data_IF_606818183189
#
_entry.id   IF_606818183189
#
_cell.length_a   1.000
_cell.length_b   1.000
_cell.length_c   1.000
_cell.angle_alpha   90.00
_cell.angle_beta   90.00
_cell.angle_gamma   90.00
#
_symmetry.space_group_name_H-M   'P 1'
#
loop_
_entity.id
_entity.type
_entity.pdbx_description
1 polymer ?
#
# COMPACT_ATOMS: atom_id res chain seq x y z
N UNK A 1 -57.83 -26.64 -15.00
CA UNK A 1 -56.58 -25.48 -15.66
C UNK A 1 -56.37 -24.22 -14.23
N UNK A 2 -56.53 -24.14 -13.39
CA UNK A 2 -56.61 -23.60 -12.04
C UNK A 2 -54.78 -23.85 -11.49
N UNK A 3 -54.61 -25.24 -11.16
CA UNK A 3 -53.53 -25.93 -10.76
C UNK A 3 -52.46 -25.72 -11.74
N UNK A 4 -52.40 -25.57 -13.18
CA UNK A 4 -51.42 -25.23 -13.43
C UNK A 4 -50.84 -24.00 -13.62
N UNK A 5 -51.60 -22.35 -13.56
CA UNK A 5 -51.60 -21.43 -13.35
C UNK A 5 -51.01 -21.60 -12.20
N UNK A 6 -51.06 -21.31 -10.43
CA UNK A 6 -50.23 -21.36 -9.39
C UNK A 6 -48.82 -22.09 -9.80
N UNK A 7 -49.05 -22.90 -9.96
CA UNK A 7 -47.43 -24.56 -10.59
C UNK A 7 -46.76 -22.79 -11.67
N UNK A 8 -47.18 -22.63 -12.21
CA UNK A 8 -46.41 -21.65 -13.13
C UNK A 8 -46.00 -20.32 -12.49
N UNK A 9 -46.56 -19.80 -11.22
CA UNK A 9 -46.40 -18.54 -10.66
C UNK A 9 -45.44 -19.26 -9.60
N UNK A 10 -45.17 -20.24 -9.07
CA UNK A 10 -44.48 -20.64 -7.47
C UNK A 10 -43.20 -20.90 -8.63
N UNK A 11 -43.00 -21.31 -10.19
CA UNK A 11 -41.77 -21.77 -10.48
C UNK A 11 -41.40 -20.84 -10.97
N UNK A 12 -41.78 -19.37 -11.60
CA UNK A 12 -41.36 -18.64 -12.13
C UNK A 12 -40.79 -17.68 -10.78
N UNK A 13 -41.82 -17.49 -9.41
CA UNK A 13 -40.84 -16.65 -8.39
C UNK A 13 -39.88 -17.49 -7.99
N UNK A 14 -39.90 -18.84 -7.99
CA UNK A 14 -38.40 -19.54 -7.61
C UNK A 14 -37.58 -18.91 -8.93
N UNK A 15 -37.43 -18.59 -9.62
CA UNK A 15 -36.54 -18.14 -10.47
C UNK A 15 -36.11 -16.96 -10.25
N UNK A 16 -37.25 -15.92 -10.12
CA UNK A 16 -37.00 -14.11 -9.89
C UNK A 16 -36.02 -13.99 -8.17
N UNK A 17 -36.40 -15.81 -7.51
CA UNK A 17 -35.31 -15.61 -5.97
C UNK A 17 -34.22 -16.06 -6.45
N UNK A 18 -33.92 -17.34 -7.33
CA UNK A 18 -32.67 -17.51 -7.87
C UNK A 18 -32.12 -16.26 -8.34
N UNK A 19 -32.85 -15.75 -9.37
CA UNK A 19 -31.77 -14.42 -9.70
C UNK A 19 -31.42 -13.51 -8.85
N UNK A 20 -32.24 -13.28 -7.99
CA UNK A 20 -32.00 -12.18 -6.74
C UNK A 20 -30.70 -12.74 -6.03
N UNK A 21 -30.65 -14.06 -5.89
CA UNK A 21 -29.93 -14.85 -5.34
C UNK A 21 -28.30 -14.88 -6.22
N UNK A 22 -28.11 -14.12 -7.36
CA UNK A 22 -26.89 -14.34 -8.58
C UNK A 22 -26.57 -13.17 -7.31
N UNK A 23 -26.01 -13.36 -6.90
CA UNK A 23 -25.00 -11.89 -6.15
C UNK A 23 -23.93 -11.86 -7.93
N UNK A 24 -24.31 -10.52 -8.37
CA UNK A 24 -23.61 -10.29 -9.85
C UNK A 24 -22.31 -9.85 -8.98
N UNK A 25 -21.22 -10.17 -8.74
CA UNK A 25 -19.79 -10.43 -8.53
C UNK A 25 -19.47 -9.03 -8.90
N UNK A 26 -19.75 -7.68 -8.72
CA UNK A 26 -19.50 -6.15 -9.15
C UNK A 26 -17.65 -6.67 -9.40
N UNK A 27 -17.46 -6.66 -10.74
CA UNK A 27 -15.76 -6.62 -11.15
C UNK A 27 -15.59 -5.49 -11.40
N UNK A 28 -14.80 -4.65 -10.10
CA UNK A 28 -14.36 -3.24 -10.34
C UNK A 28 -13.52 -2.73 -10.84
N UNK A 29 -12.72 -1.73 -11.52
CA UNK A 29 -11.72 -1.84 -12.04
C UNK A 29 -10.62 -0.87 -11.49
N UNK A 30 -9.70 -1.29 -11.07
CA UNK A 30 -8.57 -1.53 -9.93
C UNK A 30 -7.74 -0.76 -10.73
N UNK A 31 -7.26 0.64 -10.28
CA UNK A 31 -5.84 0.96 -10.81
C UNK A 31 -5.03 1.18 -9.42
N UNK A 32 -3.56 0.15 -9.93
CA UNK A 32 -3.09 -0.36 -9.15
C UNK A 32 -1.44 0.61 -9.33
N UNK A 33 -1.06 1.30 -8.00
CA UNK A 33 0.05 2.21 -8.15
C UNK A 33 0.95 1.25 -7.36
N UNK A 34 2.07 0.36 -7.41
CA UNK A 34 3.07 0.03 -6.22
C UNK A 34 4.16 0.54 -6.32
N UNK A 35 4.84 0.15 -5.12
CA UNK A 35 6.25 0.46 -4.93
C UNK A 35 7.60 -0.88 -5.07
N UNK A 36 8.56 -0.43 -5.37
CA UNK A 36 9.61 -0.95 -5.80
C UNK A 36 9.67 -1.96 -4.84
N UNK A 37 10.60 -2.61 -4.68
CA UNK A 37 11.18 -3.37 -3.89
C UNK A 37 10.47 -4.49 -2.77
N UNK A 38 10.55 -4.45 -2.02
CA UNK A 38 9.75 -5.72 -0.89
C UNK A 38 8.29 -5.61 -0.79
N UNK A 39 8.12 -4.21 -1.44
CA UNK A 39 6.49 -3.40 -1.35
C UNK A 39 5.81 -4.13 -2.56
N UNK A 40 6.38 -4.15 -3.84
CA UNK A 40 5.74 -4.72 -4.52
C UNK A 40 5.26 -6.42 -4.80
N UNK A 41 6.58 -7.35 -3.90
CA UNK A 41 6.59 -8.68 -3.77
C UNK A 41 5.69 -8.97 -2.72
N UNK A 42 4.51 -8.54 -1.93
CA UNK A 42 3.95 -8.52 -1.00
C UNK A 42 2.92 -8.21 -1.45
N UNK A 43 2.83 -7.09 -2.40
CA UNK A 43 1.17 -6.69 -3.55
C UNK A 43 1.30 -7.75 -4.27
N UNK A 44 2.22 -7.99 -4.90
CA UNK A 44 1.95 -8.71 -6.16
C UNK A 44 1.07 -9.96 -6.49
N UNK A 45 1.26 -11.05 -5.16
CA UNK A 45 0.43 -11.70 -4.96
C UNK A 45 -1.21 -11.46 -5.05
N UNK A 46 -1.06 -10.04 -4.33
CA UNK A 46 -2.97 -9.49 -3.67
C UNK A 46 -3.55 -9.13 -5.18
N UNK A 47 -2.37 -8.41 -5.63
CA UNK A 47 -2.95 -8.07 -7.19
C UNK A 47 -3.70 -8.97 -8.05
N UNK A 48 -2.50 -10.52 -8.17
CA UNK A 48 -3.12 -11.66 -8.96
C UNK A 48 -4.16 -12.33 -8.51
N UNK A 49 -4.49 -11.98 -7.04
CA UNK A 49 -5.71 -12.52 -6.48
C UNK A 49 -7.01 -11.62 -6.74
N UNK A 50 -6.87 -10.50 -6.42
CA UNK A 50 -7.75 -9.47 -7.26
C UNK A 50 -7.93 -9.70 -8.74
N UNK A 51 -7.05 -9.61 -9.57
CA UNK A 51 -7.81 -10.53 -11.28
C UNK A 51 -8.18 -11.93 -11.29
N UNK A 52 -7.84 -12.67 -10.30
CA UNK A 52 -8.32 -14.09 -10.38
C UNK A 52 -9.85 -14.05 -9.78
N UNK A 53 -10.29 -12.85 -8.83
CA UNK A 53 -11.93 -13.11 -8.15
C UNK A 53 -12.19 -12.04 -9.45
N UNK A 54 -12.13 -11.44 -10.61
CA UNK A 54 -12.62 -11.18 -11.73
C UNK A 54 -12.86 -9.33 -11.67
N UNK A 55 -11.77 -9.14 -11.32
CA UNK A 55 -11.76 -7.45 -11.20
C UNK A 55 -10.25 -6.89 -12.30
N UNK A 56 -11.21 -5.75 -13.28
CA UNK A 56 -10.16 -5.71 -14.07
C UNK A 56 -9.26 -4.78 -13.53
N UNK A 57 -7.69 -5.72 -13.59
CA UNK A 57 -6.71 -4.93 -12.46
C UNK A 57 -5.91 -4.20 -13.80
N UNK A 58 -5.58 -2.64 -13.82
CA UNK A 58 -4.43 -2.22 -14.12
C UNK A 58 -3.15 -1.46 -13.39
N UNK A 59 -2.09 -2.29 -13.60
CA UNK A 59 -0.57 -2.36 -12.88
C UNK A 59 0.13 -1.18 -13.53
N UNK A 60 0.27 0.77 -12.94
CA UNK A 60 1.30 1.32 -13.63
C UNK A 60 2.46 1.28 -12.87
N UNK A 61 3.59 0.74 -13.78
CA UNK A 61 4.58 0.21 -13.41
C UNK A 61 6.04 1.71 -13.83
N UNK A 62 7.18 1.56 -13.45
CA UNK A 62 7.94 2.55 -14.28
C UNK A 62 8.70 1.58 -15.03
N UNK A 63 9.78 2.01 -16.29
CA UNK A 63 10.26 1.57 -17.29
C UNK A 63 11.50 0.30 -17.06
N UNK A 64 12.04 0.43 -15.56
CA UNK A 64 13.35 0.70 -14.73
C UNK A 64 12.76 0.14 -13.36
N UNK A 65 12.83 -1.14 -13.05
CA UNK A 65 12.33 -1.91 -11.54
C UNK A 65 13.27 -3.05 -11.21
N UNK A 66 13.62 -2.65 -9.85
CA UNK A 66 14.22 -4.09 -9.12
C UNK A 66 13.27 -5.61 -9.67
N UNK A 67 12.05 -5.55 -8.83
CA UNK A 67 11.63 -6.70 -9.17
C UNK A 67 9.88 -6.38 -9.73
N UNK A 68 9.43 -5.66 -10.38
CA UNK A 68 8.76 -5.29 -11.27
C UNK A 68 8.97 -5.97 -12.39
N UNK A 69 8.84 -7.25 -13.14
CA UNK A 69 8.89 -7.46 -13.77
C UNK A 69 7.92 -7.52 -15.10
N UNK A 70 8.35 -6.41 -16.13
CA UNK A 70 6.84 -5.93 -16.96
C UNK A 70 7.05 -6.87 -18.38
N UNK A 71 7.66 -7.85 -18.43
CA UNK A 71 7.85 -9.17 -19.62
C UNK A 71 7.53 -10.35 -19.70
N UNK A 72 6.98 -10.39 -17.91
CA UNK A 72 6.48 -11.80 -17.64
C UNK A 72 5.13 -12.08 -17.95
N UNK A 73 4.61 -12.73 -18.62
CA UNK A 73 3.36 -13.43 -18.78
C UNK A 73 2.35 -12.73 -17.14
N UNK A 74 1.81 -11.63 -17.43
CA UNK A 74 0.60 -11.11 -16.18
C UNK A 74 -0.82 -11.56 -16.59
N UNK A 75 -1.88 -12.08 -15.85
CA UNK A 75 -3.55 -12.05 -15.88
C UNK A 75 -3.85 -10.79 -15.95
N UNK A 76 -3.13 -9.81 -15.87
CA UNK A 76 -3.56 -7.78 -15.66
C UNK A 76 -2.99 -7.14 -16.24
N UNK A 77 -3.90 -6.38 -16.88
CA UNK A 77 -2.88 -4.90 -17.90
C UNK A 77 -1.81 -4.79 -16.90
N UNK A 78 -0.84 -4.55 -17.61
CA UNK A 78 0.90 -3.58 -17.50
C UNK A 78 0.80 -2.57 -17.85
N UNK A 79 1.19 -1.35 -17.90
CA UNK A 79 1.28 0.36 -17.93
C UNK A 79 2.75 0.77 -17.58
N UNK A 80 3.85 0.96 -18.88
CA UNK A 80 4.72 1.19 -18.30
C UNK A 80 5.09 2.30 -18.85
N UNK A 81 5.55 3.66 -17.86
CA UNK A 81 5.70 4.89 -18.25
C UNK A 81 7.70 5.26 -17.89
N UNK A 82 7.74 6.03 -18.89
CA UNK A 82 9.39 6.23 -18.37
C UNK A 82 10.15 6.74 -17.22
N UNK A 83 11.41 6.16 -16.67
CA UNK A 83 12.06 7.22 -15.92
C UNK A 83 13.44 7.13 -15.91
N UNK A 84 14.19 8.35 -15.52
CA UNK A 84 15.21 8.95 -15.96
C UNK A 84 16.56 7.81 -15.61
N UNK A 85 16.43 7.21 -14.91
CA UNK A 85 17.81 5.91 -15.03
C UNK A 85 17.17 4.49 -14.96
N UNK A 86 18.24 3.81 -15.31
CA UNK A 86 17.99 2.60 -15.77
C UNK A 86 18.00 1.38 -14.77
N UNK A 87 17.91 0.06 -15.24
CA UNK A 87 17.91 -1.24 -13.70
C UNK A 87 19.63 -1.07 -13.27
N UNK A 88 20.63 -1.08 -14.05
CA UNK A 88 21.76 -0.95 -13.61
C UNK A 88 22.38 0.06 -11.94
N UNK A 89 21.16 1.17 -12.51
CA UNK A 89 21.34 2.36 -11.65
C UNK A 89 20.57 1.84 -10.24
N UNK A 90 19.39 0.97 -10.13
CA UNK A 90 19.12 0.92 -9.38
C UNK A 90 19.78 -0.62 -8.93
N UNK A 91 20.68 -1.05 -9.01
CA UNK A 91 20.99 -2.03 -8.44
C UNK A 91 22.63 -1.62 -7.72
N UNK A 92 23.03 -0.59 -8.44
CA UNK A 92 24.01 0.04 -7.61
C UNK A 92 23.80 0.65 -6.06
N UNK A 93 22.00 1.30 -6.12
CA UNK A 93 21.86 1.85 -5.06
C UNK A 93 21.39 0.96 -4.06
N UNK A 94 20.76 -0.24 -4.44
CA UNK A 94 20.62 -1.67 -3.49
C UNK A 94 21.72 -1.82 -2.89
N UNK A 95 22.70 -2.16 -3.57
CA UNK A 95 23.69 -2.49 -3.32
C UNK A 95 24.85 -1.83 -2.02
N UNK A 96 24.68 -0.32 -2.53
CA UNK A 96 25.27 0.13 -1.45
C UNK A 96 24.32 0.53 0.15
N UNK A 97 23.24 0.93 0.04
CA UNK A 97 22.21 0.67 0.88
C UNK A 97 22.85 -0.74 1.87
N UNK A 98 22.41 -1.91 1.35
CA UNK A 98 22.72 -2.61 1.89
C UNK A 98 24.62 -3.38 2.55
N UNK A 99 25.33 -2.77 1.95
CA UNK A 99 26.43 -2.70 2.43
C UNK A 99 27.06 -1.82 3.91
N UNK A 100 26.15 -0.87 3.62
CA UNK A 100 26.30 0.30 4.66
C UNK A 100 25.59 -0.43 5.87
N UNK A 101 24.28 -1.11 6.08
CA UNK A 101 23.99 -1.91 6.81
C UNK A 101 24.78 -2.59 7.77
N UNK A 102 25.51 -3.66 6.91
CA UNK A 102 26.59 -4.64 7.49
C UNK A 102 28.10 -3.80 7.51
N UNK A 103 27.61 -2.55 8.01
CA UNK A 103 29.07 -2.02 8.43
C UNK A 103 29.22 -1.72 9.62
N UNK A 104 30.15 -1.88 10.16
CA UNK A 104 30.20 -1.75 12.22
C UNK A 104 30.30 0.03 12.04
N UNK A 105 29.65 0.69 12.39
CA UNK A 105 29.55 1.72 12.81
C UNK A 105 29.29 2.50 14.33
N UNK A 106 29.96 3.14 14.43
CA UNK A 106 29.44 3.79 15.77
C UNK A 106 27.63 4.27 15.97
N UNK A 107 27.30 4.22 17.17
CA UNK A 107 25.54 4.37 17.30
C UNK A 107 25.16 5.48 16.61
N UNK A 108 26.27 6.82 16.96
CA UNK A 108 26.15 8.14 16.26
C UNK A 108 25.74 8.04 14.75
N UNK A 109 26.82 7.80 14.03
CA UNK A 109 26.97 7.19 12.70
C UNK A 109 25.56 6.60 12.25
N UNK A 110 25.51 5.45 12.60
CA UNK A 110 24.36 4.89 12.28
C UNK A 110 22.86 5.51 12.68
N UNK A 111 22.94 6.09 13.21
CA UNK A 111 21.69 7.12 13.24
C UNK A 111 21.55 8.01 11.74
N UNK A 112 22.71 8.68 11.75
CA UNK A 112 22.81 9.96 10.99
C UNK A 112 22.96 8.87 9.43
N UNK A 113 23.70 7.70 9.17
CA UNK A 113 23.54 7.30 7.86
C UNK A 113 22.23 6.71 7.74
N UNK A 114 21.19 6.23 8.50
CA UNK A 114 19.88 5.80 8.03
C UNK A 114 19.32 6.68 7.86
N UNK A 115 19.36 8.19 8.75
CA UNK A 115 18.17 9.11 8.05
C UNK A 115 18.73 9.84 6.65
N UNK A 116 20.04 9.47 6.54
CA UNK A 116 20.99 9.66 4.92
C UNK A 116 19.88 9.24 3.99
N UNK A 117 19.85 7.45 4.27
CA UNK A 117 19.21 6.63 3.24
C UNK A 117 18.17 6.83 3.33
N UNK A 118 17.59 7.05 4.41
CA UNK A 118 15.57 7.45 4.08
C UNK A 118 15.60 8.46 3.52
N UNK A 119 16.43 9.45 3.58
CA UNK A 119 16.06 10.88 2.93
C UNK A 119 16.61 10.26 1.38
N UNK A 120 17.01 9.79 1.18
CA UNK A 120 17.64 9.26 -0.52
C UNK A 120 16.35 8.09 -1.18
N UNK A 121 15.89 7.08 -0.31
CA UNK A 121 14.95 6.37 -0.60
C UNK A 121 13.56 7.29 -0.50
N UNK A 122 13.46 8.22 -0.24
CA UNK A 122 12.46 8.94 -0.25
C UNK A 122 12.90 10.16 -2.10
N UNK A 123 13.73 11.02 -1.73
CA UNK A 123 14.17 11.24 -3.07
C UNK A 123 13.80 10.42 -4.63
N UNK A 124 14.52 9.33 -4.52
CA UNK A 124 14.28 7.99 -5.50
C UNK A 124 12.97 8.35 -5.68
N UNK A 125 12.29 7.74 -4.70
CA UNK A 125 10.58 7.57 -4.72
C UNK A 125 10.12 8.66 -5.29
N UNK A 126 10.15 9.54 -4.88
CA UNK A 126 9.93 10.95 -5.94
C UNK A 126 10.15 11.52 -6.78
N UNK A 127 10.98 11.23 -7.33
CA UNK A 127 11.60 11.01 -8.89
C UNK A 127 11.16 10.29 -9.89
N UNK A 128 10.65 8.56 -9.21
CA UNK A 128 9.38 7.97 -9.50
C UNK A 128 8.10 8.23 -10.13
N UNK A 129 7.42 8.83 -9.00
CA UNK A 129 6.19 9.58 -8.71
C UNK A 129 6.15 10.65 -9.61
N UNK A 130 7.15 12.09 -9.71
CA UNK A 130 7.05 12.88 -10.17
C UNK A 130 6.97 13.02 -12.03
N UNK A 131 7.82 11.77 -12.96
CA UNK A 131 8.29 11.01 -14.16
C UNK A 131 6.60 10.93 -14.17
N UNK A 132 5.80 9.76 -12.98
CA UNK A 132 4.36 8.85 -13.71
C UNK A 132 3.53 10.70 -13.65
N UNK A 133 3.45 11.58 -12.49
CA UNK A 133 2.51 12.81 -12.85
C UNK A 133 2.58 13.82 -13.50
N UNK A 134 3.66 13.74 -14.16
CA UNK A 134 4.30 14.74 -15.62
C UNK A 134 3.84 13.85 -16.74
N UNK A 135 3.62 12.24 -16.89
CA UNK A 135 3.38 12.08 -18.19
C UNK A 135 2.14 12.24 -18.77
N UNK A 136 1.83 13.02 -19.58
CA UNK A 136 1.09 13.47 -19.97
C UNK A 136 0.09 12.61 -21.01
N UNK A 137 0.42 11.45 -21.60
CA UNK A 137 -0.08 10.26 -22.25
C UNK A 137 -0.52 9.31 -21.11
N UNK A 138 0.50 8.79 -20.32
CA UNK A 138 -0.02 8.36 -19.35
C UNK A 138 -1.73 9.09 -18.32
N UNK A 139 -1.11 9.94 -17.97
CA UNK A 139 -2.12 10.97 -16.62
C UNK A 139 -3.53 11.02 -18.13
N UNK A 140 -3.24 11.09 -18.81
CA UNK A 140 -4.81 11.29 -19.44
C UNK A 140 -5.64 9.28 -19.87
N UNK A 141 -4.88 8.64 -20.17
CA UNK A 141 -4.89 7.18 -20.59
C UNK A 141 -5.97 7.08 -18.74
N UNK A 142 -5.15 7.39 -18.18
CA UNK A 142 -5.60 6.81 -16.32
C UNK A 142 -7.15 7.93 -16.23
N UNK A 143 -6.99 8.91 -16.45
CA UNK A 143 -8.36 9.96 -16.06
C UNK A 143 -9.48 9.23 -17.42
N UNK A 144 -9.13 8.64 -18.27
CA UNK A 144 -10.11 8.35 -19.58
C UNK A 144 -10.85 6.65 -19.36
N UNK A 145 -9.96 6.26 -18.51
CA UNK A 145 -10.26 4.92 -18.18
C UNK A 145 -11.02 4.61 -17.23
N UNK A 146 -11.39 5.55 -16.18
CA UNK A 146 -12.68 5.31 -15.48
C UNK A 146 -12.59 3.90 -14.27
N UNK A 147 -11.45 4.05 -13.76
CA UNK A 147 -11.26 3.42 -12.48
C UNK A 147 -11.83 3.42 -11.18
N UNK A 148 -12.58 2.58 -10.44
CA UNK A 148 -13.85 2.23 -9.22
C UNK A 148 -12.77 2.96 -8.10
N UNK A 149 -11.50 2.17 -7.91
CA UNK A 149 -10.61 2.23 -6.57
C UNK A 149 -9.42 2.47 -7.08
N UNK A 150 -7.93 3.18 -6.45
CA UNK A 150 -6.95 2.82 -6.48
C UNK A 150 -6.35 2.08 -5.04
N UNK A 151 -5.81 0.79 -5.92
CA UNK A 151 -4.97 -0.04 -4.74
C UNK A 151 -3.42 0.74 -4.66
N UNK A 152 -3.00 1.06 -3.98
CA UNK A 152 -1.56 1.68 -3.85
C UNK A 152 -0.56 1.12 -2.13
N UNK A 153 0.34 0.91 -2.08
CA UNK A 153 1.39 1.22 -0.89
C UNK A 153 1.39 2.83 -1.18
N UNK A 154 0.94 3.42 -0.25
CA UNK A 154 0.98 5.09 0.04
C UNK A 154 2.20 5.40 1.01
N UNK A 155 3.01 4.46 0.84
CA UNK A 155 4.22 5.13 1.60
C UNK A 155 4.85 6.81 0.77
N UNK A 156 4.49 7.01 0.04
CA UNK A 156 5.34 7.91 -0.99
C UNK A 156 4.27 8.70 -1.83
N UNK A 157 3.24 8.49 -1.55
CA UNK A 157 2.20 9.60 -1.86
C UNK A 157 1.68 9.96 -3.15
N UNK A 158 2.19 8.82 -4.28
CA UNK A 158 1.76 9.19 -5.33
C UNK A 158 0.14 8.49 -5.92
N UNK A 159 0.02 6.86 -5.28
CA UNK A 159 -1.13 6.54 -5.56
C UNK A 159 -1.89 7.69 -4.26
N UNK A 160 -1.77 7.84 -3.25
CA UNK A 160 -2.44 9.07 -3.09
C UNK A 160 -2.92 10.35 -3.53
N UNK A 161 -2.50 11.12 -4.42
CA UNK A 161 -2.55 12.08 -5.44
C UNK A 161 -2.91 11.59 -6.34
N UNK A 162 -2.57 10.67 -7.26
CA UNK A 162 -3.40 9.74 -7.91
C UNK A 162 -4.87 9.56 -7.83
N UNK A 163 -5.15 9.32 -6.68
CA UNK A 163 -6.37 8.57 -5.74
C UNK A 163 -7.35 10.02 -5.84
N UNK A 164 -6.98 11.16 -5.63
CA UNK A 164 -7.56 12.60 -5.61
C UNK A 164 -7.46 13.37 -7.07
N UNK A 165 -6.68 13.42 -7.73
CA UNK A 165 -6.51 13.54 -9.11
C UNK A 165 -7.73 12.88 -10.13
N UNK A 166 -7.89 11.98 -9.64
CA UNK A 166 -8.88 10.77 -11.05
C UNK A 166 -10.75 11.12 -9.58
N UNK A 167 -10.19 11.42 -8.20
CA UNK A 167 -11.62 11.88 -7.76
C UNK A 167 -12.17 9.73 -7.52
N UNK A 168 -11.26 9.28 -7.09
CA UNK A 168 -12.14 7.71 -6.76
C UNK A 168 -11.35 7.41 -5.16
N UNK A 169 -11.92 6.74 -4.78
CA UNK A 169 -11.22 6.12 -3.13
C UNK A 169 -10.17 5.72 -3.61
N UNK A 170 -9.32 5.39 -2.17
CA UNK A 170 -8.25 4.45 -1.98
C UNK A 170 -8.06 3.29 -1.22
N UNK A 171 -7.42 2.22 -1.41
CA UNK A 171 -7.29 1.26 -0.63
C UNK A 171 -5.43 0.81 -0.61
N UNK A 172 -4.98 1.13 0.98
CA UNK A 172 -3.71 1.27 0.57
C UNK A 172 -3.17 -0.10 1.55
N UNK A 173 -2.00 -0.40 0.80
CA UNK A 173 -1.55 -1.66 1.59
C UNK A 173 -0.13 -1.37 1.61
N UNK A 174 -0.11 -1.21 3.19
CA UNK A 174 1.87 -0.83 4.44
C UNK A 174 1.94 -1.69 5.17
N UNK A 175 2.62 -1.28 5.44
CA UNK A 175 3.55 -2.25 6.80
C UNK A 175 3.27 -1.08 7.57
N UNK A 176 3.57 -0.09 7.49
CA UNK A 176 3.30 1.44 8.36
C UNK A 176 4.30 2.55 7.68
N UNK A 177 4.00 3.78 8.27
CA UNK A 177 4.93 5.23 7.80
C UNK A 177 5.83 5.52 9.20
N UNK A 178 6.84 6.27 8.07
CA UNK A 178 7.85 6.86 9.24
C UNK A 178 7.09 8.14 9.82
N UNK A 179 7.62 8.21 11.14
CA UNK A 179 6.91 8.69 12.08
C UNK A 179 5.15 9.36 12.46
N UNK A 180 4.72 7.95 11.86
CA UNK A 180 3.47 7.83 12.94
C UNK A 180 2.28 8.44 11.73
N UNK A 181 2.44 8.90 10.41
CA UNK A 181 1.72 9.21 9.14
C UNK A 181 0.38 8.55 9.45
N UNK A 182 0.53 7.31 9.21
CA UNK A 182 -1.03 6.27 9.32
C UNK A 182 -1.65 6.84 10.41
N UNK A 183 -1.18 6.98 11.73
CA UNK A 183 -1.61 6.99 13.18
C UNK A 183 -2.65 8.83 12.89
N UNK A 184 -1.57 9.55 12.37
CA UNK A 184 -2.01 11.00 12.01
C UNK A 184 -3.36 11.24 10.96
N UNK A 185 -2.68 11.10 9.81
CA UNK A 185 -4.08 10.63 8.67
C UNK A 185 -5.16 9.76 8.93
N UNK A 186 -5.27 9.05 9.87
CA UNK A 186 -6.37 8.26 10.25
C UNK A 186 -6.80 8.95 11.89
N UNK A 187 -6.04 9.78 12.17
CA UNK A 187 -6.83 10.74 13.43
C UNK A 187 -7.00 9.24 14.65
N UNK A 188 -5.69 8.38 14.46
CA UNK A 188 -5.85 7.32 15.59
C UNK A 188 -4.98 7.50 16.83
N UNK A 189 -5.24 7.58 18.11
CA UNK A 189 -4.64 8.06 18.92
C UNK A 189 -3.11 7.39 19.25
N UNK A 190 -1.90 8.34 19.09
CA UNK A 190 -0.92 7.11 19.45
C UNK A 190 -0.17 8.05 20.42
N UNK A 191 -0.35 7.56 21.68
CA UNK A 191 0.21 8.47 22.80
C UNK A 191 1.90 7.97 23.28
N UNK A 192 2.81 8.56 23.37
CA UNK A 192 3.96 8.40 23.41
C UNK A 192 4.60 8.00 24.68
N UNK A 193 3.57 7.84 25.64
CA UNK A 193 3.39 7.10 27.39
C UNK A 193 3.69 5.69 26.92
N UNK A 194 3.15 4.83 26.28
CA UNK A 194 2.77 3.57 26.27
C UNK A 194 2.90 3.05 24.32
N UNK A 195 2.86 3.83 23.54
CA UNK A 195 3.43 3.52 22.14
C UNK A 195 4.82 4.01 21.67
N UNK A 196 5.60 3.16 21.88
CA UNK A 196 6.94 2.99 21.49
C UNK A 196 7.14 3.32 19.96
N UNK A 197 8.09 4.64 20.08
CA UNK A 197 8.51 5.25 19.01
C UNK A 197 9.89 4.50 18.18
N UNK A 198 9.49 4.33 16.92
CA UNK A 198 10.64 3.89 16.48
C UNK A 198 12.17 4.36 16.20
N UNK A 199 13.33 2.41 16.47
CA UNK A 199 14.56 3.26 16.42
C UNK A 199 14.63 3.22 18.57
N UNK A 200 13.53 3.53 19.18
CA UNK A 200 14.12 3.52 20.75
C UNK A 200 14.35 2.22 21.37
N UNK A 201 14.64 0.75 20.70
CA UNK A 201 14.39 0.01 21.51
C UNK A 201 13.70 -0.37 22.82
N UNK A 202 12.18 0.17 22.25
CA UNK A 202 11.11 0.71 23.88
C UNK A 202 10.48 -0.50 23.51
N UNK A 203 10.12 -1.35 24.73
CA UNK A 203 8.68 -2.11 24.51
C UNK A 203 7.42 -1.31 24.72
N UNK A 204 5.82 -1.53 25.06
CA UNK A 204 4.68 -1.23 25.39
C UNK A 204 4.98 -0.93 27.31
N UNK A 205 5.96 -1.55 28.07
CA UNK A 205 5.98 -1.66 29.11
C UNK A 205 7.05 -0.69 29.61
N UNK A 206 6.73 0.86 29.75
CA UNK A 206 8.05 1.67 29.73
C UNK A 206 8.23 2.45 30.81
N UNK A 207 9.65 2.11 31.54
CA UNK A 207 9.58 3.29 32.35
C UNK A 207 9.67 4.78 32.54
N UNK A 208 9.75 5.46 33.46
CA UNK A 208 9.92 6.88 33.34
C UNK A 208 10.49 7.73 32.19
N UNK A 209 12.24 7.32 32.42
CA UNK A 209 13.12 7.56 31.74
C UNK A 209 12.68 7.29 30.24
N UNK A 210 12.33 6.14 29.76
CA UNK A 210 12.05 5.58 28.95
C UNK A 210 11.06 6.30 27.82
N UNK A 211 9.80 6.65 28.85
CA UNK A 211 8.56 7.87 28.52
C UNK A 211 8.93 8.99 28.10
N UNK A 212 9.80 9.26 28.77
CA UNK A 212 10.48 10.70 28.57
C UNK A 212 11.24 10.87 27.40
N UNK A 213 12.41 9.80 27.21
CA UNK A 213 13.27 9.86 25.88
C UNK A 213 12.14 9.42 24.67
N UNK A 214 11.00 8.76 24.75
CA UNK A 214 9.98 8.32 23.96
C UNK A 214 9.26 9.57 23.44
N UNK A 215 9.06 9.97 24.27
CA UNK A 215 8.60 11.75 24.20
C UNK A 215 9.49 12.75 23.69
N UNK A 216 10.45 12.77 23.52
CA UNK A 216 11.41 13.62 23.01
C UNK A 216 11.74 13.49 21.43
N UNK A 217 11.27 12.05 21.42
CA UNK A 217 12.01 11.86 19.89
C UNK A 217 10.46 11.85 18.67
N UNK A 218 9.16 11.68 19.47
CA UNK A 218 8.15 12.09 18.85
C UNK A 218 7.55 13.86 19.15
N UNK A 219 8.79 14.33 19.79
CA UNK A 219 8.74 15.87 19.32
C UNK A 219 9.64 15.91 17.92
N UNK A 220 10.32 15.69 18.12
CA UNK A 220 11.88 15.44 17.51
C UNK A 220 11.35 15.66 15.82
N UNK A 221 10.71 14.26 15.89
CA UNK A 221 9.48 13.77 14.72
C UNK A 221 8.85 14.73 13.92
N UNK A 222 8.58 15.73 14.42
CA UNK A 222 7.49 17.00 13.92
C UNK A 222 8.48 17.80 12.70
N UNK A 223 9.78 17.59 13.43
CA UNK A 223 11.03 18.92 12.50
C UNK A 223 11.73 17.51 11.94
N UNK A 224 12.08 16.41 11.96
CA UNK A 224 13.21 15.63 10.93
C UNK A 224 12.34 15.36 9.91
N UNK A 225 10.61 14.66 10.21
CA UNK A 225 10.25 14.30 9.38
C UNK A 225 9.40 15.23 7.99
N UNK A 226 9.47 16.53 8.33
CA UNK A 226 9.02 17.57 7.56
C UNK A 226 9.69 17.55 5.76
N UNK A 227 11.17 17.42 5.83
CA UNK A 227 11.36 17.16 4.88
C UNK A 227 11.23 16.03 3.34
N UNK A 228 10.59 14.77 4.27
CA UNK A 228 10.45 13.65 3.26
C UNK A 228 8.79 13.98 2.87
N UNK A 229 7.95 14.68 3.07
CA UNK A 229 6.78 14.56 2.60
C UNK A 229 6.60 16.15 1.89
N UNK A 230 7.60 17.08 2.71
CA UNK A 230 7.24 18.32 2.08
C UNK A 230 7.35 18.40 -0.31
N UNK A 231 8.16 17.24 -0.68
CA UNK A 231 8.44 17.53 -1.74
C UNK A 231 7.07 16.74 -2.36
N UNK A 232 6.48 16.18 -1.57
CA UNK A 232 5.39 15.20 -2.46
C UNK A 232 4.28 16.15 -1.98
N UNK A 233 3.86 17.02 -1.08
CA UNK A 233 3.55 18.26 -1.09
C UNK A 233 2.93 19.01 -1.95
N UNK A 234 4.89 19.96 -2.74
CA UNK A 234 4.78 20.62 -3.77
C UNK A 234 3.95 20.03 -4.99
N UNK A 235 4.63 18.81 -5.34
CA UNK A 235 4.14 18.12 -6.88
C UNK A 235 2.51 17.29 -6.42
N UNK A 236 1.81 17.70 -5.40
CA UNK A 236 0.79 17.79 -5.14
C UNK A 236 0.15 18.93 -5.44
N UNK A 237 0.60 19.69 -5.03
CA UNK A 237 -0.20 21.28 -5.32
C UNK A 237 0.18 21.75 -7.08
N UNK A 238 1.23 20.93 -7.50
CA UNK A 238 1.08 21.29 -8.92
C UNK A 238 0.37 20.32 -9.50
N UNK A 239 -0.09 19.41 -9.40
CA UNK A 239 -0.75 18.31 -10.32
C UNK A 239 -2.54 18.84 -9.97
N UNK A 240 -2.71 18.92 -8.38
CA UNK A 240 -4.10 19.54 -7.96
C UNK A 240 -4.64 20.64 -8.12
N UNK A 241 -3.71 21.45 -8.27
CA UNK A 241 -3.69 22.76 -8.31
C UNK A 241 -4.70 23.40 -7.19
N UNK A 242 -4.45 22.96 -5.73
CA UNK A 242 -5.14 22.51 -4.53
C UNK A 242 -3.78 22.43 -3.54
N UNK A 243 -4.02 23.62 -2.54
CA UNK A 243 -2.96 23.14 -0.81
C UNK A 243 -3.38 21.92 -0.20
N UNK A 244 -2.72 20.99 -0.36
CA UNK A 244 -3.10 19.83 0.77
C UNK A 244 -1.69 19.20 0.78
N UNK A 245 -1.51 18.92 2.75
CA UNK A 245 -0.90 18.55 3.30
C UNK A 245 -0.55 16.57 3.20
N UNK A 246 0.08 16.37 3.35
CA UNK A 246 0.63 14.77 2.93
C UNK A 246 -0.33 13.71 3.93
N UNK A 247 -0.81 14.55 5.26
CA UNK A 247 -2.03 14.32 6.09
C UNK A 247 -3.36 14.38 5.48
N UNK A 248 -3.71 15.32 4.78
CA UNK A 248 -4.79 15.82 4.01
C UNK A 248 -5.05 14.46 2.80
N UNK A 249 -3.99 14.22 2.33
CA UNK A 249 -3.85 13.30 0.99
C UNK A 249 -4.08 12.09 1.62
N UNK A 250 -3.51 11.76 2.89
CA UNK A 250 -3.54 10.04 3.60
C UNK A 250 -5.31 9.99 4.28
N UNK A 251 -5.56 11.27 4.92
CA UNK A 251 -6.91 10.77 5.15
C UNK A 251 -7.81 10.34 4.46
N UNK A 252 -7.77 10.55 2.76
CA UNK A 252 -8.93 9.98 1.87
C UNK A 252 -8.99 8.47 2.05
N UNK A 253 -7.95 7.68 2.64
CA UNK A 253 -7.81 6.39 2.75
C UNK A 253 -8.87 5.24 3.10
N UNK A 254 -9.41 4.99 1.88
CA UNK A 254 -11.15 4.48 2.47
C UNK A 254 -10.31 2.78 3.57
N UNK A 255 -9.55 2.22 2.91
CA UNK A 255 -9.28 1.34 3.58
C UNK A 255 -7.55 1.10 4.23
N UNK A 256 -7.37 0.75 5.20
CA UNK A 256 -5.98 0.63 5.55
C UNK A 256 -5.36 -0.75 5.69
N UNK A 257 -4.77 -1.43 4.77
CA UNK A 257 -4.86 -2.86 4.63
C UNK A 257 -3.05 -3.05 5.70
N UNK A 258 -3.20 -3.35 6.75
CA UNK A 258 -1.90 -3.29 7.49
C UNK A 258 -1.12 -4.60 7.56
N UNK A 259 0.03 -5.04 6.74
CA UNK A 259 0.76 -6.21 6.58
C UNK A 259 1.63 -6.80 7.39
N UNK A 260 0.95 -6.80 8.90
CA UNK A 260 1.48 -7.65 9.93
C UNK A 260 0.11 -7.79 10.68
N UNK A 261 0.50 -8.55 11.91
CA UNK A 261 -0.32 -8.81 12.35
C UNK A 261 -0.60 -8.45 13.80
N UNK A 262 -1.69 -7.99 14.25
CA UNK A 262 -1.77 -7.57 15.72
C UNK A 262 -0.92 -8.15 17.04
N UNK A 263 -0.86 -9.63 16.78
CA UNK A 263 -0.14 -10.87 17.58
C UNK A 263 1.64 -10.30 18.17
N UNK A 264 1.69 -9.90 16.77
CA UNK A 264 3.51 -9.53 16.71
C UNK A 264 3.85 -7.90 17.13
N UNK A 265 2.88 -7.47 17.21
CA UNK A 265 2.79 -5.50 17.81
C UNK A 265 2.54 -5.38 19.07
N UNK A 266 3.10 -4.23 18.90
CA UNK A 266 2.44 -3.63 20.16
C UNK A 266 1.27 -3.65 20.71
N UNK A 267 0.40 -3.04 21.54
CA UNK A 267 -0.87 -2.98 21.63
C UNK A 267 -1.38 -1.30 22.01
N UNK A 268 -2.00 -0.87 20.49
CA UNK A 268 -2.20 0.47 20.06
C UNK A 268 -3.77 0.43 19.78
N UNK A 269 -4.23 1.84 19.99
CA UNK A 269 -5.70 2.51 19.11
C UNK A 269 -5.07 1.72 16.81
N UNK A 270 -6.44 1.72 17.03
CA UNK A 270 -6.81 1.35 15.74
C UNK A 270 -8.04 1.71 15.17
N UNK A 271 -8.21 2.20 14.01
CA UNK A 271 -9.49 2.96 13.51
C UNK A 271 -9.80 1.70 12.51
N UNK A 272 -11.49 1.78 12.76
CA UNK A 272 -12.35 0.48 12.28
C UNK A 272 -12.34 0.00 10.70
N UNK A 273 -11.25 1.08 9.66
CA UNK A 273 -11.00 0.83 8.47
C UNK A 273 -9.62 0.46 8.24
N UNK A 274 -8.63 0.14 9.43
CA UNK A 274 -7.48 -0.16 9.45
C UNK A 274 -7.16 -2.04 9.44
N UNK A 275 -7.09 -2.93 8.55
CA UNK A 275 -7.58 -4.25 8.42
C UNK A 275 -6.02 -5.00 8.53
N UNK A 276 -5.57 -5.96 9.39
CA UNK A 276 -4.65 -6.35 9.76
C UNK A 276 -4.62 -7.74 8.55
N UNK A 277 -3.67 -7.64 7.97
CA UNK A 277 -3.47 -8.93 6.69
C UNK A 277 -2.05 -9.39 6.79
N UNK A 278 -1.60 -9.65 7.80
CA UNK A 278 -0.64 -10.43 8.15
C UNK A 278 -0.44 -11.58 7.86
N UNK A 279 0.73 -12.35 7.63
CA UNK A 279 0.58 -13.73 7.02
C UNK A 279 0.63 -13.93 5.45
N UNK A 280 0.25 -12.91 5.00
CA UNK A 280 0.27 -12.84 3.24
C UNK A 280 1.01 -13.55 2.52
N UNK A 281 2.68 -13.15 2.69
CA UNK A 281 3.93 -13.87 2.03
C UNK A 281 4.10 -15.21 2.29
N UNK A 282 2.97 -15.92 3.28
CA UNK A 282 3.37 -17.36 3.35
C UNK A 282 2.09 -17.90 2.50
N UNK A 283 0.98 -17.64 2.21
CA UNK A 283 0.38 -17.69 1.02
C UNK A 283 0.65 -18.44 0.00
N UNK A 284 1.73 -17.28 -0.44
CA UNK A 284 2.40 -17.05 -1.93
C UNK A 284 3.77 -18.73 -1.92
N UNK A 285 4.44 -18.93 -1.12
CA UNK A 285 5.14 -20.07 -0.57
C UNK A 285 4.50 -21.03 -0.69
N UNK A 286 3.13 -21.38 -0.19
CA UNK A 286 2.53 -22.23 0.06
C UNK A 286 1.88 -22.88 -1.08
N UNK A 287 1.87 -22.08 -1.73
CA UNK A 287 0.95 -22.19 -3.35
C UNK A 287 2.27 -22.82 -4.60
N UNK A 288 3.45 -22.29 -4.25
CA UNK A 288 4.60 -22.54 -5.08
C UNK A 288 5.00 -24.14 -4.19
N UNK A 289 4.92 -24.45 -3.23
CA UNK A 289 5.29 -25.72 -2.92
C UNK A 289 4.34 -27.10 -2.69
N UNK A 290 2.65 -26.50 -3.26
CA UNK A 290 2.18 -27.91 -3.64
C UNK A 290 1.69 -27.63 -5.00
N UNK A 291 2.44 -27.66 -6.14
CA UNK A 291 1.49 -28.27 -7.19
C UNK A 291 -0.09 -28.75 -7.51
N UNK A 292 -0.36 -29.34 -6.04
CA UNK A 292 -1.99 -30.45 -6.19
C UNK A 292 -2.62 -29.79 -5.21
N UNK A 293 -3.69 -29.54 -6.10
CA UNK A 293 -5.11 -29.24 -6.41
C UNK A 293 -5.66 -28.70 -4.75
N UNK A 294 -6.17 -27.53 -5.45
CA UNK A 294 -6.32 -25.94 -4.33
C UNK A 294 -7.67 -26.37 -3.76
N UNK A 295 -8.45 -27.46 -3.15
CA UNK A 295 -9.61 -27.76 -2.57
C UNK A 295 -9.57 -27.66 -1.49
N UNK A 296 -8.16 -28.62 -0.91
CA UNK A 296 -7.87 -28.93 0.48
C UNK A 296 -7.91 -28.06 1.47
N UNK A 297 -7.70 -26.92 1.48
CA UNK A 297 -7.28 -25.70 2.61
C UNK A 297 -8.74 -24.85 2.63
N UNK A 298 -9.87 -25.50 2.18
CA UNK A 298 -10.96 -24.48 2.64
C UNK A 298 -11.39 -25.36 3.86
N UNK A 299 -11.07 -26.33 4.15
CA UNK A 299 -11.48 -26.83 5.63
C UNK A 299 -11.08 -27.32 7.14
N UNK A 300 -10.37 -26.51 7.53
CA UNK A 300 -9.25 -25.98 8.81
C UNK A 300 -10.00 -24.94 8.72
N UNK A 301 -11.35 -24.60 9.30
CA UNK A 301 -10.90 -23.80 10.35
C UNK A 301 -10.28 -23.77 11.52
N UNK A 302 -9.48 -22.65 11.57
CA UNK A 302 -9.00 -22.11 13.21
C UNK A 302 -10.04 -21.17 13.27
#
# INVERSE_FOLDING_TARGET
MALQFLCFYQRTGIFFLLLSSLIFAECGKILVIPQDGSHWLSMRPVVGKLQQNGHDVVVVVPSSSLFMKTKEHQNYTVKVYPIPYTDEHLHVVLKSFVNEHFTEQSTLKIIITMYQNIMEIFRFFFTTCQSLLHNEEMMQYLRKSKFDVVFTDPILMCGPILADYLSVPSVYFLRGFPCGMDSKATQCPSPPSYVPRLFLNNSDSMTFAQRVKNMLVNILELVYCQPLFTQFEELAYEILQKKVTATDLLSHGSVWLMRYDFAFEFPRPTMPNMVFIGGINLLSILIKSYPGNPKVLSNKKI
#
